data_IF_906456830922
#
_entry.id   IF_906456830922
#
_cell.length_a   1.000
_cell.length_b   1.000
_cell.length_c   1.000
_cell.angle_alpha   90.00
_cell.angle_beta   90.00
_cell.angle_gamma   90.00
#
_symmetry.space_group_name_H-M   'P 1'
#
loop_
_entity.id
_entity.type
_entity.pdbx_description
1 polymer ?
#
# COMPACT_ATOMS: atom_id res chain seq x y z
N UNK A 1 12.97 -6.78 -17.10
CA UNK A 1 13.16 -6.97 -15.73
C UNK A 1 13.31 -8.59 -14.85
N UNK A 2 12.71 -9.18 -15.42
CA UNK A 2 13.03 -10.57 -15.06
C UNK A 2 14.99 -11.23 -15.70
N UNK A 3 14.77 -11.00 -16.74
CA UNK A 3 16.01 -11.21 -16.53
C UNK A 3 17.41 -10.85 -16.53
N UNK A 4 17.15 -9.60 -16.28
CA UNK A 4 17.89 -8.82 -15.66
C UNK A 4 18.29 -8.78 -14.06
N UNK A 5 16.81 -9.62 -13.58
CA UNK A 5 17.23 -9.77 -12.15
C UNK A 5 17.64 -11.58 -11.82
N UNK A 6 17.48 -12.46 -12.95
CA UNK A 6 18.55 -13.31 -13.05
C UNK A 6 19.80 -13.27 -13.26
N UNK A 7 20.27 -12.24 -13.89
CA UNK A 7 21.35 -11.66 -14.31
C UNK A 7 21.84 -11.49 -12.56
N UNK A 8 21.46 -10.29 -11.84
CA UNK A 8 22.13 -10.02 -10.74
C UNK A 8 22.07 -10.91 -9.81
N UNK A 9 20.84 -12.24 -9.54
CA UNK A 9 21.29 -13.33 -8.93
C UNK A 9 22.22 -14.33 -9.07
N UNK A 10 22.63 -14.30 -10.52
CA UNK A 10 24.24 -15.37 -10.75
C UNK A 10 25.45 -13.92 -10.46
N UNK A 11 25.01 -12.89 -10.56
CA UNK A 11 26.23 -11.99 -10.20
C UNK A 11 27.01 -12.30 -8.93
N UNK A 12 25.82 -12.16 -7.93
CA UNK A 12 25.84 -12.50 -6.52
C UNK A 12 26.09 -13.46 -5.82
N UNK A 13 25.95 -15.19 -7.09
CA UNK A 13 26.67 -16.37 -6.86
C UNK A 13 25.02 -16.54 -6.13
N UNK A 14 24.01 -16.16 -6.08
CA UNK A 14 22.59 -16.86 -5.34
C UNK A 14 22.53 -17.89 -6.32
N UNK A 15 22.07 -19.41 -5.84
CA UNK A 15 21.58 -20.15 -6.42
C UNK A 15 20.43 -21.03 -6.71
N UNK A 16 19.92 -19.82 -5.33
CA UNK A 16 18.19 -19.99 -4.77
C UNK A 16 17.20 -20.23 -6.37
N UNK A 17 16.39 -21.24 -6.10
CA UNK A 17 15.43 -20.85 -7.25
C UNK A 17 14.28 -19.49 -6.64
N UNK A 18 13.75 -18.64 -7.82
CA UNK A 18 12.91 -17.51 -7.30
C UNK A 18 11.75 -17.69 -8.23
N UNK A 19 10.57 -17.07 -7.27
CA UNK A 19 9.06 -17.26 -7.67
C UNK A 19 8.30 -16.08 -7.82
N UNK A 20 7.54 -15.40 -8.64
CA UNK A 20 6.82 -14.64 -8.57
C UNK A 20 5.66 -14.69 -8.30
N UNK A 21 4.84 -13.84 -7.46
CA UNK A 21 3.45 -13.78 -7.03
C UNK A 21 2.68 -13.61 -8.27
N UNK A 22 1.85 -13.90 -7.99
CA UNK A 22 0.26 -13.98 -9.13
C UNK A 22 -0.38 -12.80 -8.45
N UNK A 23 -0.84 -12.22 -9.11
CA UNK A 23 -2.46 -11.50 -8.72
C UNK A 23 -3.65 -12.08 -7.83
N UNK A 24 -3.81 -13.30 -7.91
CA UNK A 24 -4.50 -13.75 -7.14
C UNK A 24 -3.60 -14.37 -5.55
N UNK A 25 -2.33 -13.71 -5.19
CA UNK A 25 -1.53 -14.28 -4.67
C UNK A 25 -0.99 -15.74 -4.38
N UNK A 26 -1.28 -16.69 -5.44
CA UNK A 26 0.04 -17.47 -6.05
C UNK A 26 1.06 -17.73 -6.35
N UNK A 27 2.01 -18.41 -6.44
CA UNK A 27 3.21 -18.29 -6.96
C UNK A 27 3.50 -19.14 -8.30
N UNK A 28 3.92 -18.38 -9.45
CA UNK A 28 4.48 -19.39 -10.37
C UNK A 28 5.86 -18.54 -10.18
N UNK A 29 6.18 -19.64 -11.55
CA UNK A 29 8.23 -19.41 -11.97
C UNK A 29 8.52 -18.52 -12.60
N UNK A 30 9.65 -18.12 -12.64
CA UNK A 30 9.93 -17.31 -13.15
C UNK A 30 9.35 -17.10 -15.13
N UNK A 31 10.29 -18.37 -15.83
CA UNK A 31 9.76 -18.57 -16.72
C UNK A 31 8.57 -18.53 -16.99
N UNK A 32 7.10 -19.31 -16.05
CA UNK A 32 6.31 -18.68 -16.61
C UNK A 32 5.33 -17.67 -16.40
N UNK A 33 6.60 -16.41 -15.74
CA UNK A 33 6.10 -15.11 -15.79
C UNK A 33 6.45 -13.84 -16.84
N UNK A 34 7.54 -14.65 -17.79
CA UNK A 34 8.23 -13.95 -18.59
C UNK A 34 7.31 -14.46 -19.81
N UNK A 35 6.98 -15.56 -19.73
CA UNK A 35 5.80 -15.77 -20.97
C UNK A 35 4.22 -15.57 -20.62
N UNK A 36 3.39 -15.16 -19.25
CA UNK A 36 2.32 -14.73 -19.25
C UNK A 36 2.82 -13.46 -18.09
N UNK A 37 3.49 -12.53 -18.65
CA UNK A 37 3.54 -11.35 -17.32
C UNK A 37 2.53 -10.45 -17.18
N UNK A 38 1.07 -10.84 -17.77
CA UNK A 38 0.07 -10.30 -17.39
C UNK A 38 -0.65 -10.76 -15.87
N UNK A 39 0.18 -12.08 -15.36
CA UNK A 39 -0.43 -12.63 -14.28
C UNK A 39 0.29 -11.81 -13.09
N UNK A 40 0.83 -10.91 -12.85
CA UNK A 40 1.57 -10.13 -12.08
C UNK A 40 1.38 -8.77 -11.73
N UNK A 41 0.48 -8.59 -12.81
CA UNK A 41 -0.68 -6.86 -12.05
C UNK A 41 -1.28 -7.19 -11.16
N UNK A 42 -1.15 -5.93 -10.19
CA UNK A 42 -1.86 -5.89 -8.85
C UNK A 42 -1.16 -7.19 -7.70
N UNK A 43 0.13 -7.53 -8.12
CA UNK A 43 0.53 -8.79 -7.23
C UNK A 43 1.15 -8.10 -5.87
N UNK A 44 1.74 -6.79 -6.30
CA UNK A 44 2.27 -5.65 -4.97
C UNK A 44 0.86 -5.87 -3.85
N UNK A 45 -0.13 -5.21 -4.62
CA UNK A 45 -1.39 -4.81 -3.20
C UNK A 45 -1.88 -6.30 -2.71
N UNK A 46 -1.83 -7.31 -3.57
CA UNK A 46 -2.37 -8.70 -3.12
C UNK A 46 -1.00 -9.36 -1.93
N UNK A 47 -0.12 -8.96 -2.72
CA UNK A 47 1.25 -9.32 -1.12
C UNK A 47 0.69 -8.52 -0.13
N UNK A 48 0.35 -7.26 0.09
CA UNK A 48 0.40 -6.40 1.18
C UNK A 48 -0.49 -6.80 2.24
N UNK A 49 -2.03 -7.35 1.16
CA UNK A 49 -3.02 -7.31 1.65
C UNK A 49 -3.07 -8.75 2.65
N UNK A 50 -2.07 -9.80 2.13
CA UNK A 50 -1.71 -11.30 2.63
C UNK A 50 -1.04 -10.94 3.74
N UNK A 51 0.40 -9.92 3.48
CA UNK A 51 1.00 -9.56 4.81
C UNK A 51 0.23 -8.95 5.68
N UNK A 52 -0.55 -8.21 5.54
CA UNK A 52 -1.75 -7.62 6.44
C UNK A 52 -2.51 -8.64 7.10
N UNK A 53 -3.25 -9.71 6.77
CA UNK A 53 -3.60 -10.66 7.59
C UNK A 53 -2.87 -11.71 8.24
N UNK A 54 -1.47 -11.68 7.96
CA UNK A 54 -0.84 -12.25 8.73
C UNK A 54 -0.30 -11.92 10.24
N UNK A 55 -0.15 -10.20 10.05
CA UNK A 55 0.54 -9.82 10.43
C UNK A 55 -0.26 -9.10 11.65
N UNK A 56 -1.72 -9.05 11.43
CA UNK A 56 -2.39 -8.57 12.38
C UNK A 56 -3.89 -10.05 13.08
N UNK A 57 -3.86 -11.27 12.11
CA UNK A 57 -4.05 -12.13 12.50
C UNK A 57 -5.89 -12.28 12.09
N UNK A 58 -6.17 -11.16 11.92
CA UNK A 58 -7.51 -10.67 11.29
C UNK A 58 -8.02 -11.12 9.59
N UNK A 59 -8.79 -11.82 9.52
CA UNK A 59 -8.85 -12.28 7.82
C UNK A 59 -10.30 -11.84 7.33
N UNK A 60 -11.18 -10.81 7.73
CA UNK A 60 -12.06 -9.91 7.20
C UNK A 60 -12.29 -8.62 7.92
N UNK A 61 -11.17 -8.05 6.83
CA UNK A 61 -11.61 -6.63 7.08
C UNK A 61 -11.07 -5.22 5.96
N UNK A 62 -11.01 -4.36 5.92
CA UNK A 62 -10.09 -3.65 5.25
C UNK A 62 -8.44 -3.59 4.89
N UNK A 63 -8.17 -3.40 4.33
CA UNK A 63 -6.61 -3.30 4.38
C UNK A 63 -6.35 -1.78 3.35
N UNK A 64 -5.70 -1.21 3.93
CA UNK A 64 -5.17 0.46 3.34
C UNK A 64 -3.45 -0.05 3.02
N UNK A 65 -3.09 -0.61 1.91
CA UNK A 65 -1.63 -0.26 2.02
C UNK A 65 -0.90 1.55 1.59
N UNK A 66 -0.59 1.63 2.64
CA UNK A 66 -0.07 3.62 2.05
C UNK A 66 1.36 3.69 2.11
N UNK A 67 1.27 3.48 0.57
CA UNK A 67 2.79 3.70 0.36
C UNK A 67 3.61 4.96 0.37
N UNK A 68 4.75 5.44 -0.49
CA UNK A 68 5.45 6.47 -0.85
C UNK A 68 4.37 7.47 -1.46
N UNK A 69 3.91 6.71 -2.25
CA UNK A 69 3.35 7.35 -3.46
C UNK A 69 2.34 7.42 -3.95
N UNK A 70 1.19 6.10 -3.43
CA UNK A 70 -0.30 5.96 -3.94
C UNK A 70 -0.88 5.23 -2.36
N UNK A 71 -2.03 4.57 -2.51
CA UNK A 71 -2.46 3.80 -1.19
C UNK A 71 -3.60 2.80 -1.87
N UNK A 72 -3.41 2.14 -1.84
CA UNK A 72 -4.18 0.71 -2.16
C UNK A 72 -5.11 0.43 -1.41
N UNK A 73 -6.72 0.25 -1.70
CA UNK A 73 -7.08 -0.22 -0.22
C UNK A 73 -8.40 -1.59 -1.08
N UNK A 74 -8.20 -2.73 -0.18
CA UNK A 74 -8.74 -3.87 -0.61
C UNK A 74 -9.52 -4.28 0.47
N UNK A 75 -10.68 -5.59 0.21
CA UNK A 75 -11.07 -5.95 1.87
C UNK A 75 -10.65 -7.66 1.37
N UNK A 76 -10.35 -8.27 2.60
CA UNK A 76 -9.52 -9.16 2.98
C UNK A 76 -11.06 -9.91 3.59
N UNK A 77 -11.39 -11.34 2.48
CA UNK A 77 -12.58 -11.98 2.79
C UNK A 77 -11.55 -13.76 3.24
N UNK A 78 -11.82 -13.97 4.11
CA UNK A 78 -11.15 -15.28 4.81
C UNK A 78 -9.30 -15.39 4.68
N UNK A 79 -9.06 -14.24 4.89
CA UNK A 79 -7.61 -13.71 4.79
C UNK A 79 -6.94 -13.71 3.65
N UNK A 80 -7.79 -13.94 2.55
CA UNK A 80 -7.29 -13.74 1.26
C UNK A 80 -8.10 -12.43 0.10
N UNK A 81 -7.25 -11.22 -0.65
CA UNK A 81 -7.94 -10.13 -0.93
C UNK A 81 -9.60 -10.55 -2.12
N UNK A 82 -9.87 -9.71 -1.92
CA UNK A 82 -11.56 -10.56 -2.74
C UNK A 82 -11.29 -10.10 -4.22
N UNK A 83 -11.64 -11.14 -4.50
CA UNK A 83 -11.44 -10.67 -6.06
C UNK A 83 -12.73 -10.26 -6.65
N UNK A 84 -12.48 -9.32 -7.58
CA UNK A 84 -13.30 -8.48 -8.52
C UNK A 84 -14.35 -9.18 -9.08
N UNK A 85 -15.49 -9.07 -9.61
CA UNK A 85 -16.99 -9.60 -9.93
C UNK A 85 -16.72 -9.38 -11.44
N UNK A 86 -16.14 -8.16 -11.91
CA UNK A 86 -16.05 -7.55 -12.83
C UNK A 86 -14.97 -8.02 -13.78
N UNK A 87 -15.01 -7.55 -15.04
CA UNK A 87 -13.81 -7.62 -15.74
C UNK A 87 -13.00 -6.10 -15.88
N UNK A 88 -11.88 -6.25 -15.53
CA UNK A 88 -10.88 -4.98 -15.31
C UNK A 88 -10.59 -4.57 -16.58
N UNK A 89 -10.45 -3.44 -16.84
CA UNK A 89 -9.87 -2.59 -17.84
C UNK A 89 -8.13 -2.70 -17.53
N UNK A 90 -7.29 -2.82 -18.45
CA UNK A 90 -6.08 -2.39 -18.31
C UNK A 90 -5.57 -1.94 -19.19
N UNK A 91 -5.30 -0.57 -19.23
CA UNK A 91 -4.50 0.30 -20.30
C UNK A 91 -5.29 0.49 -21.39
N UNK A 92 -7.03 0.09 -21.35
CA UNK A 92 -7.41 0.23 -22.83
C UNK A 92 -7.67 -1.38 -22.80
N UNK A 93 -7.03 -2.55 -22.34
CA UNK A 93 -7.45 -3.93 -22.64
C UNK A 93 -8.55 -4.48 -21.80
N UNK A 94 -9.52 -4.02 -22.27
CA UNK A 94 -10.53 -5.46 -21.17
C UNK A 94 -9.61 -7.13 -21.10
N UNK A 95 -9.90 -7.18 -19.77
CA UNK A 95 -8.58 -8.14 -19.04
C UNK A 95 -9.96 -9.55 -18.81
N UNK A 96 -9.88 -10.52 -18.90
CA UNK A 96 -10.78 -11.25 -18.67
C UNK A 96 -10.59 -12.73 -17.56
N UNK A 97 -9.40 -12.40 -16.66
CA UNK A 97 -9.11 -13.12 -15.47
C UNK A 97 -8.99 -12.63 -14.15
N UNK A 98 -8.97 -13.69 -13.53
CA UNK A 98 -9.25 -12.91 -11.88
C UNK A 98 -8.35 -12.21 -11.40
N UNK A 99 -8.45 -10.75 -10.45
CA UNK A 99 -7.96 -9.70 -9.74
C UNK A 99 -8.47 -9.52 -8.82
N UNK A 100 -7.94 -9.29 -7.82
CA UNK A 100 -8.02 -8.56 -6.81
C UNK A 100 -8.97 -7.33 -6.80
N UNK A 101 -9.95 -7.62 -6.22
CA UNK A 101 -10.81 -6.20 -6.06
C UNK A 101 -9.98 -4.60 -5.07
N UNK A 102 -9.63 -4.08 -5.77
CA UNK A 102 -8.75 -3.07 -5.08
C UNK A 102 -9.30 -1.37 -5.71
N UNK A 103 -9.17 -0.92 -4.97
CA UNK A 103 -9.39 0.92 -5.85
C UNK A 103 -7.65 1.53 -4.92
N UNK A 104 -7.25 2.01 -6.17
CA UNK A 104 -6.03 3.16 -6.10
C UNK A 104 -6.44 4.46 -5.74
N UNK A 105 -5.61 5.46 -4.67
CA UNK A 105 -5.65 6.26 -5.00
C UNK A 105 -4.28 7.33 -4.81
N UNK A 106 -4.03 8.50 -5.34
CA UNK A 106 -2.93 9.00 -5.55
C UNK A 106 -2.76 9.89 -4.51
N UNK A 107 -2.27 9.12 -3.31
CA UNK A 107 -1.76 9.52 -1.72
C UNK A 107 -0.83 8.86 -1.25
N UNK A 108 0.16 9.23 -0.58
CA UNK A 108 1.24 8.27 -0.15
C UNK A 108 1.98 9.41 0.66
N UNK A 109 2.78 9.23 1.10
CA UNK A 109 3.72 9.95 2.26
C UNK A 109 4.75 11.14 1.65
N UNK A 110 5.12 10.76 0.16
CA UNK A 110 5.64 11.52 -0.82
C UNK A 110 4.74 12.75 -1.25
N UNK A 111 3.56 12.44 -1.66
CA UNK A 111 2.05 13.15 -2.29
C UNK A 111 2.80 14.56 -1.96
N UNK A 112 2.59 15.62 -2.86
CA UNK A 112 2.72 16.81 -2.28
C UNK A 112 1.81 18.02 -1.73
N UNK A 113 1.93 18.44 -0.98
CA UNK A 113 1.26 19.48 -0.33
C UNK A 113 0.92 20.96 -1.05
N UNK A 114 0.18 20.99 -1.35
CA UNK A 114 -0.12 22.79 -1.99
C UNK A 114 -0.86 23.70 -1.65
N UNK A 115 -0.85 24.49 -1.33
CA UNK A 115 -2.17 25.41 -0.71
C UNK A 115 -1.84 26.48 -1.99
N UNK A 116 -3.37 26.72 -2.78
CA UNK A 116 -3.52 27.26 -3.57
C UNK A 116 -4.70 28.13 -3.06
N UNK A 117 -6.27 28.40 -3.84
CA UNK A 117 -7.48 28.65 -3.06
C UNK A 117 -8.01 27.66 -1.98
N UNK A 118 -7.22 26.39 -1.70
CA UNK A 118 -7.79 25.55 -1.30
C UNK A 118 -6.74 24.31 -1.06
N UNK A 119 -6.48 23.78 -0.10
CA UNK A 119 -5.44 22.34 0.26
C UNK A 119 -5.85 21.13 -0.68
N UNK A 120 -4.57 21.14 -1.33
CA UNK A 120 -4.30 20.42 -1.94
C UNK A 120 -3.57 18.74 -2.25
N UNK A 121 -3.53 18.33 -1.80
CA UNK A 121 -2.51 17.10 -1.27
C UNK A 121 -2.64 15.54 -2.69
N UNK A 122 -1.52 15.71 -3.25
CA UNK A 122 -1.44 14.70 -4.50
C UNK A 122 -2.21 15.18 -5.42
N UNK A 123 -2.53 14.48 -6.68
CA UNK A 123 -1.40 12.88 -6.81
C UNK A 123 0.25 12.91 -7.05
N UNK A 124 0.49 14.24 -7.25
CA UNK A 124 1.86 14.44 -7.43
C UNK A 124 2.19 13.85 -6.20
N UNK A 125 3.48 13.52 -6.58
CA UNK A 125 4.94 12.58 -5.31
C UNK A 125 5.82 12.62 -5.89
N UNK A 126 6.83 12.78 -4.74
CA UNK A 126 8.42 13.17 -4.88
C UNK A 126 9.01 11.72 -5.18
N UNK A 127 7.76 10.96 -5.02
CA UNK A 127 8.19 9.47 -5.23
C UNK A 127 9.63 8.79 -3.93
N UNK A 128 10.37 8.12 -4.79
CA UNK A 128 11.82 7.76 -3.70
C UNK A 128 12.59 9.05 -3.37
N UNK A 129 12.76 9.88 -4.08
CA UNK A 129 13.63 11.24 -3.61
C UNK A 129 12.73 11.73 -2.28
N UNK A 130 11.92 11.31 -1.55
CA UNK A 130 11.29 11.80 -0.71
C UNK A 130 12.73 12.09 0.61
N UNK A 131 13.47 11.52 0.57
CA UNK A 131 14.97 11.61 1.53
C UNK A 131 15.68 13.19 0.72
N UNK A 132 15.70 13.42 -0.17
CA UNK A 132 16.29 14.82 -0.86
C UNK A 132 15.27 15.53 -0.53
N UNK A 133 14.12 15.25 -1.10
CA UNK A 133 13.11 16.39 -1.66
C UNK A 133 12.06 17.01 -0.31
N UNK A 134 11.85 16.18 0.50
CA UNK A 134 10.96 16.50 1.29
C UNK A 134 11.77 17.31 2.84
N UNK A 135 10.91 18.61 2.93
CA UNK A 135 10.86 19.51 4.33
C UNK A 135 11.83 18.99 5.37
N UNK A 136 11.54 18.07 5.77
CA UNK A 136 11.54 17.09 7.53
C UNK A 136 12.75 16.70 7.09
N UNK A 137 13.75 16.45 5.68
CA UNK A 137 14.82 16.00 5.51
C UNK A 137 16.05 16.90 4.83
N UNK A 138 15.66 17.75 4.79
CA UNK A 138 16.66 19.08 4.11
C UNK A 138 16.33 19.57 3.15
N UNK A 139 14.64 19.06 2.13
CA UNK A 139 14.48 19.34 0.60
C UNK A 139 13.92 20.70 1.09
N UNK A 140 13.02 21.33 -0.23
CA UNK A 140 12.56 22.18 -0.07
C UNK A 140 10.60 21.90 -0.16
N UNK A 141 10.20 20.91 -0.59
CA UNK A 141 9.19 20.33 -0.96
C UNK A 141 8.01 19.82 0.18
N UNK A 142 6.96 20.56 0.20
CA UNK A 142 6.26 20.26 1.64
C UNK A 142 5.42 18.66 0.75
N UNK A 143 5.80 17.88 1.87
CA UNK A 143 4.72 16.62 1.63
C UNK A 143 3.87 15.97 2.66
N UNK A 144 3.01 15.24 2.02
CA UNK A 144 2.36 14.29 3.20
C UNK A 144 2.85 14.31 4.84
N UNK A 145 4.08 13.27 4.22
CA UNK A 145 5.04 13.27 5.69
C UNK A 145 5.62 14.56 6.42
N UNK A 146 5.30 15.25 5.92
CA UNK A 146 6.19 16.64 6.38
C UNK A 146 4.63 17.09 7.35
N UNK A 147 3.65 16.74 7.01
CA UNK A 147 2.31 17.32 7.62
C UNK A 147 2.33 15.77 9.04
N UNK A 148 2.80 15.01 8.72
CA UNK A 148 2.35 14.05 9.54
C UNK A 148 3.72 14.21 10.86
N UNK A 149 4.95 14.64 10.15
CA UNK A 149 5.96 15.01 11.76
C UNK A 149 5.53 16.09 11.99
N UNK A 150 5.00 17.07 11.25
CA UNK A 150 4.60 18.78 11.84
C UNK A 150 3.77 18.30 13.16
N UNK A 151 2.47 17.08 12.68
CA UNK A 151 1.24 17.37 13.72
C UNK A 151 1.83 15.96 14.76
N UNK A 152 3.12 15.32 14.44
CA UNK A 152 3.69 14.67 15.52
C UNK A 152 3.41 13.21 15.60
N UNK A 153 3.05 12.95 14.54
CA UNK A 153 2.40 11.36 14.48
C UNK A 153 3.68 10.69 14.01
N UNK A 154 4.65 10.88 13.83
CA UNK A 154 5.88 10.28 13.41
C UNK A 154 7.19 11.02 14.10
N UNK A 155 8.19 10.06 14.68
CA UNK A 155 9.90 11.26 14.64
C UNK A 155 10.44 10.52 14.09
N UNK A 156 10.58 11.13 13.19
CA UNK A 156 11.60 11.08 11.64
C UNK A 156 11.99 12.80 11.04
N UNK A 157 13.35 12.39 10.53
CA UNK A 157 13.48 13.47 10.04
C UNK A 157 14.10 14.74 10.94
N UNK A 158 13.61 16.08 10.64
CA UNK A 158 14.19 17.37 11.54
C UNK A 158 12.60 17.93 11.62
N UNK A 159 11.84 17.90 12.37
CA UNK A 159 10.75 18.33 13.03
C UNK A 159 10.98 20.07 13.42
N UNK A 160 11.86 20.96 13.25
CA UNK A 160 12.26 22.13 13.55
C UNK A 160 12.24 22.84 11.81
N UNK A 161 12.47 21.92 10.69
CA UNK A 161 12.10 22.84 9.73
C UNK A 161 10.78 23.09 9.51
N UNK A 162 9.85 22.44 10.03
CA UNK A 162 8.43 22.46 10.39
C UNK A 162 7.59 23.53 10.71
N UNK A 163 8.54 24.33 11.81
CA UNK A 163 8.08 25.00 12.39
C UNK A 163 6.85 26.36 12.28
N UNK A 164 7.22 26.73 10.83
CA UNK A 164 6.97 28.02 10.15
C UNK A 164 5.14 27.13 9.49
N UNK A 165 4.85 26.00 9.82
CA UNK A 165 3.59 25.45 9.85
C UNK A 165 2.58 25.72 10.52
N UNK A 166 1.61 26.54 10.16
CA UNK A 166 0.54 26.68 11.33
C UNK A 166 -0.14 25.71 11.84
N UNK A 167 -0.95 25.74 13.09
CA UNK A 167 -1.65 24.30 13.48
C UNK A 167 -3.00 24.36 12.86
N UNK A 168 -3.37 25.38 12.29
CA UNK A 168 -4.57 25.15 11.27
C UNK A 168 -4.15 24.65 10.40
N UNK A 169 -3.08 24.82 9.43
CA UNK A 169 -2.84 24.58 8.25
C UNK A 169 -2.13 22.83 8.60
N UNK A 170 -2.04 22.98 9.59
CA UNK A 170 -1.89 21.23 9.81
C UNK A 170 -2.57 20.26 9.85
N UNK A 171 -3.62 20.65 10.71
CA UNK A 171 -4.86 19.97 10.97
C UNK A 171 -5.69 20.33 10.03
N UNK A 172 -6.26 21.17 8.82
CA UNK A 172 -6.68 21.12 7.62
C UNK A 172 -6.47 20.45 6.51
N UNK A 173 -4.90 20.03 6.72
CA UNK A 173 -4.50 19.40 5.68
C UNK A 173 -4.48 17.81 5.91
N UNK A 174 -4.38 17.00 7.48
CA UNK A 174 -4.77 16.13 7.57
C UNK A 174 -6.43 16.08 7.52
N UNK A 175 -6.82 16.75 7.61
CA UNK A 175 -8.98 16.92 7.39
C UNK A 175 -8.98 16.45 5.82
N UNK A 176 -7.95 16.91 5.17
CA UNK A 176 -7.90 16.64 3.49
C UNK A 176 -7.52 14.83 3.10
N UNK A 177 -6.55 14.78 4.18
CA UNK A 177 -5.95 13.30 3.75
C UNK A 177 -6.82 12.11 4.23
N UNK A 178 -7.71 12.38 5.11
CA UNK A 178 -8.62 11.54 6.18
C UNK A 178 -10.24 11.48 5.32
N UNK A 179 -10.72 12.98 4.66
CA UNK A 179 -11.82 12.51 3.66
C UNK A 179 -11.47 11.89 2.42
N UNK A 180 -9.94 12.08 1.81
CA UNK A 180 -9.79 10.91 0.74
C UNK A 180 -9.33 9.36 0.60
N UNK A 181 -9.56 9.18 2.07
CA UNK A 181 -9.24 7.47 2.51
C UNK A 181 -10.58 7.36 2.92
N UNK A 182 -11.51 8.15 3.45
CA UNK A 182 -13.10 8.13 4.08
C UNK A 182 -13.80 7.51 2.74
N UNK A 183 -13.46 8.50 1.60
CA UNK A 183 -14.27 7.95 0.52
C UNK A 183 -13.13 6.95 -0.50
N UNK A 184 -12.59 6.57 -0.20
CA UNK A 184 -12.01 5.22 -0.78
C UNK A 184 -12.33 4.24 0.00
N UNK A 185 -12.46 4.29 1.03
CA UNK A 185 -12.86 3.42 1.85
C UNK A 185 -14.91 2.95 1.80
N UNK A 186 -15.43 3.85 2.03
CA UNK A 186 -17.07 4.20 1.37
C UNK A 186 -16.70 3.21 0.49
N UNK A 187 -16.76 3.52 -0.84
CA UNK A 187 -16.01 3.50 -2.23
C UNK A 187 -15.96 1.47 -2.00
N UNK A 188 -14.69 1.01 -1.58
CA UNK A 188 -14.98 -0.06 -1.20
C UNK A 188 -15.60 -0.80 -0.67
N UNK A 189 -16.01 -0.85 0.20
CA UNK A 189 -17.50 -1.26 1.25
C UNK A 189 -18.77 -1.78 0.48
N UNK A 190 -19.11 -2.73 0.37
CA UNK A 190 -20.50 -3.77 -0.06
C UNK A 190 -21.43 -3.52 0.85
N UNK A 191 -21.44 -3.19 2.37
CA UNK A 191 -22.65 -2.71 3.28
C UNK A 191 -22.72 -1.51 4.08
N UNK A 192 -23.24 -1.39 4.64
CA UNK A 192 -23.52 0.04 5.36
C UNK A 192 -22.66 -0.84 6.86
N UNK A 193 -22.56 -2.07 7.62
CA UNK A 193 -22.44 -2.23 8.12
C UNK A 193 -20.70 -1.72 8.35
N UNK A 194 -20.03 -1.61 10.22
CA UNK A 194 -18.44 -1.13 10.17
C UNK A 194 -17.85 -2.10 10.40
N UNK A 195 -16.57 -2.25 9.58
CA UNK A 195 -15.36 -3.24 9.64
C UNK A 195 -14.17 -2.72 9.85
N UNK A 196 -13.23 -3.85 10.75
CA UNK A 196 -11.74 -3.17 10.79
C UNK A 196 -11.26 -2.70 9.70
N UNK A 197 -10.48 -1.97 9.96
CA UNK A 197 -9.12 -1.21 8.93
C UNK A 197 -8.02 -1.86 9.72
N UNK A 198 -7.28 -2.35 8.50
CA UNK A 198 -5.49 -2.62 8.67
C UNK A 198 -5.02 -1.44 8.02
N UNK A 199 -3.73 -1.13 8.46
CA UNK A 199 -3.12 0.00 7.79
C UNK A 199 -1.98 -0.63 7.57
N UNK A 200 -1.26 -0.69 7.07
CA UNK A 200 0.03 -0.99 6.43
C UNK A 200 0.59 0.02 5.26
N UNK A 201 2.17 -0.46 5.08
CA UNK A 201 2.69 0.49 4.43
C UNK A 201 3.34 1.63 5.23
N UNK A 202 4.35 2.26 4.72
CA UNK A 202 5.56 3.15 5.51
C UNK A 202 4.58 4.61 5.93
N UNK A 203 3.46 4.87 4.87
CA UNK A 203 2.55 6.18 4.88
C UNK A 203 1.60 6.09 6.19
N UNK A 204 1.34 4.95 6.86
CA UNK A 204 0.33 4.50 7.73
C UNK A 204 0.52 5.83 8.98
N UNK A 205 1.47 7.12 9.19
CA UNK A 205 1.64 7.98 9.83
C UNK A 205 0.72 8.99 9.64
N UNK A 206 0.13 8.97 8.14
CA UNK A 206 -0.76 10.02 7.50
C UNK A 206 -2.11 9.59 8.28
N UNK A 207 -2.64 8.46 9.26
CA UNK A 207 -3.75 8.31 9.68
C UNK A 207 -3.75 8.29 11.32
N UNK A 208 -4.60 9.25 11.75
CA UNK A 208 -4.24 9.53 13.24
C UNK A 208 -5.99 9.74 13.91
N UNK A 209 -7.25 9.26 12.82
CA UNK A 209 -8.18 9.80 13.41
C UNK A 209 -9.24 8.43 12.78
N UNK A 210 -10.18 8.21 13.93
CA UNK A 210 -11.08 7.47 13.39
C UNK A 210 -11.60 8.36 11.75
N UNK A 211 -11.83 6.60 10.95
CA UNK A 211 -12.35 7.06 9.90
C UNK A 211 -14.42 6.22 9.68
N UNK A 212 -14.54 7.33 8.96
CA UNK A 212 -16.05 6.72 9.03
C UNK A 212 -16.37 5.27 8.49
N UNK A 213 -17.66 5.11 8.69
CA UNK A 213 -17.75 3.37 8.54
C UNK A 213 -16.68 2.39 8.80
N UNK A 214 -15.25 2.49 9.73
CA UNK A 214 -14.66 1.61 9.94
C UNK A 214 -14.76 2.20 11.41
N UNK A 215 -15.11 0.15 12.06
CA UNK A 215 -15.13 -0.41 13.48
C UNK A 215 -13.48 -0.36 14.26
N UNK A 216 -12.77 -0.33 13.75
CA UNK A 216 -11.50 0.11 14.65
C UNK A 216 -10.25 0.57 13.18
N UNK A 217 -8.85 1.02 13.81
CA UNK A 217 -8.03 0.55 12.92
C UNK A 217 -6.87 0.44 13.68
N UNK A 218 -6.23 -0.46 13.04
CA UNK A 218 -5.02 -1.86 13.24
C UNK A 218 -4.32 -1.49 12.45
N UNK A 219 -2.83 -0.91 13.46
CA UNK A 219 -1.24 -1.21 12.59
C UNK A 219 -0.81 -2.24 13.31
N UNK A 220 -0.49 -3.38 12.56
CA UNK A 220 0.09 -4.18 13.36
C UNK A 220 2.00 -4.04 13.45
N UNK A 221 2.39 -4.33 13.99
CA UNK A 221 3.77 -4.34 14.11
C UNK A 221 4.60 -4.47 12.79
N UNK A 222 5.43 -4.00 12.18
CA UNK A 222 6.15 -4.61 10.77
C UNK A 222 4.84 -4.01 9.73
N UNK A 223 4.35 -2.97 10.17
CA UNK A 223 3.02 -2.65 8.71
C UNK A 223 4.02 -1.89 7.70
N UNK A 224 4.96 -1.30 8.12
CA UNK A 224 6.02 -1.15 6.73
C UNK A 224 6.55 -1.89 5.85
N UNK A 225 6.64 -3.08 6.10
CA UNK A 225 6.83 -4.20 5.53
C UNK A 225 6.00 -5.66 4.99
N UNK A 226 4.65 -4.82 5.43
CA UNK A 226 3.96 -5.84 4.79
C UNK A 226 3.67 -6.68 3.72
N UNK A 227 4.23 -5.97 2.95
CA UNK A 227 4.01 -6.42 1.32
C UNK A 227 5.32 -7.68 0.83
N UNK A 228 6.79 -7.33 1.64
CA UNK A 228 7.50 -8.59 1.83
C UNK A 228 7.23 -9.64 2.22
N UNK A 229 6.39 -9.43 3.56
CA UNK A 229 6.52 -10.63 4.21
C UNK A 229 5.04 -11.44 3.96
N UNK A 230 4.29 -11.02 2.90
CA UNK A 230 2.93 -11.45 2.18
C UNK A 230 3.61 -12.16 0.96
N UNK A 231 4.47 -11.79 0.22
CA UNK A 231 5.48 -12.13 -0.69
C UNK A 231 5.98 -13.49 0.05
N UNK A 232 6.81 -13.41 0.87
CA UNK A 232 7.45 -14.58 1.86
C UNK A 232 6.42 -15.65 2.29
N UNK A 233 5.25 -15.65 2.40
CA UNK A 233 4.78 -16.58 3.71
C UNK A 233 3.64 -16.93 2.15
N UNK A 234 3.42 -16.66 1.17
CA UNK A 234 2.85 -17.34 0.05
C UNK A 234 3.58 -18.72 -0.87
N UNK A 235 5.02 -18.53 0.10
CA UNK A 235 5.77 -20.17 -0.54
C UNK A 235 5.43 -20.97 0.60
N UNK A 236 5.41 -20.13 2.11
CA UNK A 236 5.63 -21.29 2.43
C UNK A 236 3.67 -21.96 2.98
N UNK A 237 2.52 -21.19 2.30
CA UNK A 237 1.81 -22.38 2.25
C UNK A 237 1.22 -23.36 1.43
N UNK A 238 2.30 -23.08 0.44
CA UNK A 238 2.05 -23.80 -1.17
C UNK A 238 3.22 -25.25 -0.72
N UNK A 239 4.04 -24.86 0.38
CA UNK A 239 4.78 -26.09 0.56
C UNK A 239 4.63 -27.15 1.83
N UNK A 240 3.40 -26.25 2.47
CA UNK A 240 2.57 -27.37 3.56
C UNK A 240 1.26 -27.95 3.25
N UNK A 241 0.66 -27.80 1.88
CA UNK A 241 -0.47 -28.15 1.79
C UNK A 241 0.06 -29.00 0.68
N UNK A 242 1.45 -29.08 -0.08
CA UNK A 242 1.71 -30.10 -0.69
C UNK A 242 2.40 -31.18 0.14
N UNK A 243 2.28 -31.41 0.99
CA UNK A 243 2.95 -32.25 2.27
C UNK A 243 1.86 -33.24 2.53
N UNK A 244 0.60 -32.89 2.37
CA UNK A 244 -0.65 -33.55 3.06
C UNK A 244 -1.29 -34.39 1.94
N UNK A 245 -0.67 -34.18 0.64
CA UNK A 245 -0.97 -35.15 -0.45
C UNK A 245 -0.11 -36.29 -0.84
#
# INVERSE_FOLDING_TARGET
LLASFRDALARLKIAAPFYISQNDGTLMTADFAEKYPVLTFASGPTNSMRGAAYLSGIKNALVADIGGTTTDVGMLVNGFPRESTVTVDIGGVRTNFRMPDILALGLGGGSLVKLNSNIKIGPESVGFRIKDAARTFGGDILTATDIAVAAGHADIGDRSRLSDLSPTFIDESLGVIHRMLENLVDRMKTSSNEVPLILVGGGSILVNRDIAGVSEIIVPDHAGVANAIGASITCLLYTSDAADE
#
